data_IF_948572619108
#
_entry.id   IF_948572619108
#
_cell.length_a   1.000
_cell.length_b   1.000
_cell.length_c   1.000
_cell.angle_alpha   90.00
_cell.angle_beta   90.00
_cell.angle_gamma   90.00
#
_symmetry.space_group_name_H-M   'P 1'
#
loop_
_entity.id
_entity.type
_entity.pdbx_description
1 polymer ?
#
# COMPACT_ATOMS: atom_id res chain seq x y z
N UNK A 1 42.82 18.65 0.41
CA UNK A 1 41.77 19.56 1.26
C UNK A 1 40.74 18.04 1.22
N UNK A 2 40.73 17.28 2.32
CA UNK A 2 39.35 16.02 2.30
C UNK A 2 39.04 16.75 3.41
N UNK A 3 37.77 17.38 2.66
CA UNK A 3 36.66 17.67 3.80
C UNK A 3 36.07 16.31 5.08
N UNK A 4 36.88 16.78 6.23
CA UNK A 4 35.92 15.67 7.21
C UNK A 4 34.81 15.52 7.46
N UNK A 5 34.14 14.67 6.42
CA UNK A 5 32.48 14.29 6.80
C UNK A 5 32.71 13.82 8.21
N UNK A 6 31.52 14.21 8.94
CA UNK A 6 31.30 14.16 10.21
C UNK A 6 30.81 12.47 9.85
N UNK A 7 31.30 11.35 10.75
CA UNK A 7 30.61 10.12 10.64
C UNK A 7 29.14 10.22 11.54
N UNK A 8 29.08 11.30 12.05
CA UNK A 8 27.77 11.48 12.59
C UNK A 8 26.35 10.92 11.29
N UNK A 9 25.32 10.65 11.55
CA UNK A 9 24.56 10.48 10.86
C UNK A 9 23.19 11.80 10.50
N UNK A 10 23.10 12.28 9.39
CA UNK A 10 22.50 13.57 9.32
C UNK A 10 21.06 13.26 10.39
N UNK A 11 20.54 12.19 10.57
CA UNK A 11 18.91 12.03 11.53
C UNK A 11 19.55 10.82 12.73
N UNK A 12 18.68 11.32 13.92
CA UNK A 12 18.43 9.83 14.18
C UNK A 12 18.00 9.02 13.64
N UNK A 13 17.93 7.80 14.32
CA UNK A 13 17.42 6.47 13.70
C UNK A 13 15.87 6.61 14.07
N UNK A 14 15.04 6.13 13.32
CA UNK A 14 13.56 5.51 13.87
C UNK A 14 13.40 5.05 15.00
N UNK A 15 12.86 5.67 16.46
CA UNK A 15 12.53 4.82 17.40
C UNK A 15 10.81 3.96 17.22
N UNK A 16 11.00 2.59 17.23
CA UNK A 16 10.17 1.65 17.57
C UNK A 16 9.78 1.60 18.99
N UNK A 17 9.52 2.31 19.59
CA UNK A 17 8.71 2.62 21.57
C UNK A 17 7.17 2.93 21.33
N UNK A 18 6.13 2.85 20.41
CA UNK A 18 4.96 2.79 20.56
C UNK A 18 3.97 1.61 21.38
N UNK A 19 3.08 2.44 21.97
CA UNK A 19 2.13 1.41 22.52
C UNK A 19 1.12 1.62 21.60
N UNK A 20 -0.01 0.46 21.92
CA UNK A 20 -1.17 0.71 21.16
C UNK A 20 -1.71 1.71 21.27
N UNK A 21 -2.41 1.65 22.55
CA UNK A 21 -3.28 3.54 22.95
C UNK A 21 -2.62 4.82 22.37
N UNK A 22 -1.36 4.70 21.88
CA UNK A 22 -0.49 5.65 21.35
C UNK A 22 -0.70 6.34 19.97
N UNK A 23 -0.86 4.93 19.12
CA UNK A 23 -1.03 4.93 17.54
C UNK A 23 -1.74 5.93 17.04
N UNK A 24 -3.18 5.81 17.36
CA UNK A 24 -4.31 6.51 16.53
C UNK A 24 -4.58 7.79 17.55
N UNK A 25 -4.01 8.54 18.03
CA UNK A 25 -3.61 9.95 18.66
C UNK A 25 -2.72 10.11 17.75
N UNK A 26 -1.64 9.56 17.73
CA UNK A 26 -0.43 9.95 16.77
C UNK A 26 -0.74 10.15 15.73
N UNK A 27 -1.63 9.35 14.39
CA UNK A 27 -1.69 9.61 13.41
C UNK A 27 -3.43 10.61 13.22
N UNK A 28 -3.98 10.43 14.03
CA UNK A 28 -4.91 11.75 13.94
C UNK A 28 -4.24 13.22 14.24
N UNK A 29 -3.60 13.35 15.32
CA UNK A 29 -2.88 14.78 15.15
C UNK A 29 -2.01 14.89 13.99
N UNK A 30 -1.32 14.29 13.22
CA UNK A 30 -0.53 14.14 11.25
C UNK A 30 -2.02 14.82 10.58
N UNK A 31 -2.74 13.98 10.92
CA UNK A 31 -3.92 14.60 9.95
C UNK A 31 -4.63 16.06 9.76
N UNK A 32 -4.75 16.35 11.61
CA UNK A 32 -5.50 17.70 11.93
C UNK A 32 -4.37 18.41 11.53
N UNK A 33 -2.84 17.83 11.82
CA UNK A 33 -1.70 19.41 11.53
C UNK A 33 -2.00 19.42 9.71
N UNK A 34 -2.12 18.41 9.24
CA UNK A 34 -2.14 18.62 7.49
C UNK A 34 -3.21 19.25 6.98
N UNK A 35 -4.26 19.14 8.18
CA UNK A 35 -5.71 19.67 7.66
C UNK A 35 -5.04 21.02 7.73
N UNK A 36 -4.97 21.65 8.53
CA UNK A 36 -4.53 23.10 8.75
C UNK A 36 -3.60 23.41 7.88
N UNK A 37 -2.87 23.24 7.60
CA UNK A 37 -2.17 23.00 6.32
C UNK A 37 -3.11 23.71 5.09
N UNK A 38 -3.73 22.72 4.59
CA UNK A 38 -4.77 22.44 3.49
C UNK A 38 -5.88 23.77 4.09
N UNK A 39 -6.38 24.08 4.98
CA UNK A 39 -7.25 25.09 5.10
C UNK A 39 -6.40 26.45 5.34
N UNK A 40 -5.44 27.07 5.40
CA UNK A 40 -4.82 28.00 5.20
C UNK A 40 -4.58 28.51 4.43
N UNK A 41 -3.70 27.55 3.27
CA UNK A 41 -3.93 27.53 2.24
C UNK A 41 -4.81 27.86 1.07
N UNK A 42 -6.22 27.36 0.97
CA UNK A 42 -7.25 27.73 1.07
C UNK A 42 -8.12 28.81 1.31
N UNK A 43 -7.95 29.36 2.82
CA UNK A 43 -8.66 30.49 3.39
C UNK A 43 -7.37 31.92 3.00
N UNK A 44 -6.19 31.60 2.27
CA UNK A 44 -5.73 32.68 1.92
C UNK A 44 -4.84 33.37 0.30
N UNK A 45 -5.02 31.91 -0.64
CA UNK A 45 -4.47 32.02 -1.92
C UNK A 45 -6.06 31.93 -2.24
N UNK A 46 -5.79 32.47 -3.27
CA UNK A 46 -6.46 32.69 -4.60
C UNK A 46 -6.06 32.38 -5.80
N UNK A 47 -6.95 31.70 -6.67
CA UNK A 47 -6.12 31.32 -8.48
C UNK A 47 -5.24 31.96 -8.71
N UNK A 48 -5.77 33.75 -8.55
CA UNK A 48 -4.65 34.77 -9.24
C UNK A 48 -3.84 34.80 -8.39
N UNK A 49 -3.71 34.49 -7.16
CA UNK A 49 -2.54 34.89 -6.54
C UNK A 49 -1.52 33.42 -5.98
N UNK A 50 -2.10 32.76 -6.40
CA UNK A 50 -1.25 31.09 -6.59
C UNK A 50 -0.24 31.08 -6.86
N UNK A 51 0.91 30.59 -6.12
CA UNK A 51 2.49 30.37 -6.93
C UNK A 51 2.87 29.19 -6.38
N UNK A 52 4.25 28.52 -6.59
CA UNK A 52 4.63 27.62 -6.61
C UNK A 52 5.20 27.88 -4.64
N UNK A 53 5.64 29.00 -4.74
CA UNK A 53 5.70 28.87 -3.22
C UNK A 53 4.67 29.25 -2.04
N UNK A 54 3.43 29.44 -2.31
CA UNK A 54 2.28 29.87 -1.54
C UNK A 54 1.47 28.23 -1.68
N UNK A 55 1.35 27.76 -2.49
CA UNK A 55 0.38 26.61 -2.29
C UNK A 55 1.75 25.36 -3.03
N UNK A 56 2.73 25.22 -3.51
CA UNK A 56 3.03 23.65 -3.73
C UNK A 56 3.95 23.09 -2.52
N UNK A 57 5.08 24.47 -2.28
CA UNK A 57 5.93 24.34 -1.31
C UNK A 57 5.55 23.41 0.11
N UNK A 58 4.17 24.56 0.73
CA UNK A 58 3.51 24.13 2.01
C UNK A 58 3.33 22.95 2.10
N UNK A 59 2.41 22.61 1.11
CA UNK A 59 2.08 20.81 0.90
C UNK A 59 3.11 20.05 1.27
N UNK A 60 4.63 20.21 -0.09
CA UNK A 60 5.45 19.11 -0.09
C UNK A 60 6.18 18.88 1.24
N UNK A 61 6.77 20.72 2.12
CA UNK A 61 6.71 20.49 3.72
C UNK A 61 6.54 19.63 4.53
N UNK A 62 4.43 19.92 4.56
CA UNK A 62 3.62 19.08 5.24
C UNK A 62 3.81 17.65 5.06
N UNK A 63 4.12 16.77 3.52
CA UNK A 63 4.46 15.83 3.29
C UNK A 63 5.34 15.20 3.51
N UNK A 64 6.48 16.04 3.53
CA UNK A 64 7.61 15.77 4.23
C UNK A 64 7.78 15.67 5.94
N UNK A 65 7.27 16.37 6.41
CA UNK A 65 6.77 16.30 7.92
C UNK A 65 6.64 14.70 8.01
N UNK A 66 4.67 14.93 7.42
CA UNK A 66 4.65 13.31 7.67
C UNK A 66 5.23 12.10 7.36
N UNK A 67 5.85 12.02 6.06
CA UNK A 67 6.54 10.91 5.62
C UNK A 67 7.66 10.61 6.78
N UNK A 68 8.18 11.57 7.68
CA UNK A 68 9.12 10.72 8.78
C UNK A 68 8.49 10.15 9.84
N UNK A 69 7.09 10.29 9.94
CA UNK A 69 6.92 9.75 10.88
C UNK A 69 5.48 8.21 11.05
N UNK A 70 4.48 8.64 9.78
CA UNK A 70 4.10 7.81 9.31
C UNK A 70 4.08 6.30 8.95
N UNK A 71 5.40 6.21 8.66
CA UNK A 71 6.06 4.86 8.44
C UNK A 71 5.99 3.99 9.89
N UNK A 72 6.47 4.97 10.56
CA UNK A 72 7.04 4.53 12.06
C UNK A 72 4.90 3.09 12.51
N UNK A 73 4.39 4.16 12.60
CA UNK A 73 3.29 4.03 12.93
C UNK A 73 2.41 2.98 12.13
N UNK A 74 2.48 2.66 10.64
CA UNK A 74 2.26 1.51 9.75
C UNK A 74 2.78 0.64 9.96
N UNK A 75 4.08 0.62 10.30
CA UNK A 75 5.44 -0.46 10.70
C UNK A 75 5.19 -1.41 11.23
N UNK A 76 4.35 -1.71 12.76
CA UNK A 76 3.43 -2.25 13.57
C UNK A 76 2.74 -4.05 13.06
N UNK A 77 2.02 -3.30 12.20
CA UNK A 77 1.28 -4.48 11.65
C UNK A 77 1.18 -5.48 10.73
N UNK A 78 2.66 -4.96 10.41
CA UNK A 78 3.59 -5.87 10.04
C UNK A 78 4.60 -6.76 10.34
N UNK A 79 4.65 -6.59 11.87
CA UNK A 79 6.23 -6.74 12.70
C UNK A 79 5.99 -7.22 14.03
N UNK A 80 4.71 -6.61 15.02
CA UNK A 80 4.24 -6.20 16.01
C UNK A 80 3.90 -7.88 16.51
N UNK A 81 4.60 -8.41 17.66
CA UNK A 81 3.96 -9.53 18.47
C UNK A 81 2.59 -9.40 19.24
N UNK A 82 2.22 -7.55 19.61
CA UNK A 82 0.88 -7.78 20.24
C UNK A 82 -0.31 -7.36 19.27
N UNK A 83 -1.30 -8.25 19.49
CA UNK A 83 -2.26 -7.62 18.61
C UNK A 83 -3.03 -6.74 18.37
N UNK A 84 -3.09 -5.67 19.56
CA UNK A 84 -3.66 -4.58 19.96
C UNK A 84 -2.47 -3.76 19.31
N UNK A 85 -1.34 -3.67 19.25
CA UNK A 85 -0.67 -2.34 18.47
C UNK A 85 -0.87 -2.87 16.97
N UNK A 86 -0.40 -4.21 16.69
CA UNK A 86 -0.98 -4.57 15.17
C UNK A 86 -2.25 -3.79 14.39
N UNK A 87 -3.24 -4.10 15.31
CA UNK A 87 -4.44 -3.81 14.94
C UNK A 87 -5.09 -2.46 15.23
N UNK A 88 -4.08 -1.62 16.10
CA UNK A 88 -3.83 -0.48 16.31
C UNK A 88 -3.23 0.65 14.89
N UNK A 89 -2.12 -0.14 14.12
CA UNK A 89 -1.30 0.39 13.41
C UNK A 89 -2.31 0.45 12.24
N UNK A 90 -2.90 -0.90 12.16
CA UNK A 90 -3.54 -1.09 10.86
C UNK A 90 -5.14 0.20 10.54
N UNK A 91 -5.71 0.45 11.74
CA UNK A 91 -6.50 1.12 11.85
C UNK A 91 -5.56 2.35 11.66
N UNK A 92 -4.87 2.94 11.74
CA UNK A 92 -4.18 4.19 11.94
C UNK A 92 -3.66 4.42 10.01
N UNK A 93 -3.45 2.94 9.51
CA UNK A 93 -3.58 3.29 8.19
C UNK A 93 -4.29 3.59 7.01
N UNK A 94 -5.38 2.74 7.82
CA UNK A 94 -6.79 3.37 7.05
C UNK A 94 -6.99 4.53 7.49
N UNK A 95 -7.22 5.63 8.66
CA UNK A 95 -7.51 6.44 8.76
C UNK A 95 -6.81 7.38 8.09
N UNK A 96 -5.33 7.64 7.80
CA UNK A 96 -4.34 8.47 7.05
C UNK A 96 -4.72 7.87 5.49
N UNK A 97 -5.14 7.34 5.22
CA UNK A 97 -5.73 6.49 3.42
C UNK A 97 -6.71 7.40 2.74
N UNK A 98 -7.70 7.13 4.06
CA UNK A 98 -8.88 8.08 3.93
C UNK A 98 -8.78 9.69 3.80
N UNK A 99 -8.07 9.93 4.69
CA UNK A 99 -7.47 11.49 4.83
C UNK A 99 -6.78 12.13 3.23
N UNK A 100 -6.15 10.87 2.61
CA UNK A 100 -5.19 10.81 1.63
C UNK A 100 -6.37 11.33 0.42
N UNK A 101 -7.26 10.59 0.35
CA UNK A 101 -8.12 9.83 -0.45
C UNK A 101 -9.19 11.82 -0.68
N UNK A 102 -9.42 12.19 0.76
CA UNK A 102 -10.55 13.64 0.58
C UNK A 102 -9.04 14.49 0.14
N UNK A 103 -8.04 14.38 0.28
CA UNK A 103 -6.87 15.43 0.32
C UNK A 103 -6.56 15.55 -1.55
N UNK A 104 -6.52 14.36 -2.09
CA UNK A 104 -6.38 14.09 -3.57
C UNK A 104 -7.60 14.53 -4.13
N UNK A 105 -8.82 14.29 -4.14
CA UNK A 105 -10.23 15.17 -4.05
C UNK A 105 -10.55 16.20 -4.41
N UNK A 106 -9.61 16.99 -3.49
CA UNK A 106 -10.37 18.30 -3.12
C UNK A 106 -10.38 19.18 -3.88
N UNK A 107 -11.34 19.78 -4.14
CA UNK A 107 -11.52 20.43 -5.82
C UNK A 107 -10.90 22.05 -5.52
N UNK A 108 -11.00 22.74 -4.67
CA UNK A 108 -10.20 23.71 -4.20
C UNK A 108 -8.83 23.54 -3.86
N UNK A 109 -8.30 22.76 -3.80
CA UNK A 109 -6.61 22.38 -4.17
C UNK A 109 -6.25 22.26 -4.90
N UNK A 110 -6.82 21.68 -5.72
CA UNK A 110 -7.19 21.40 -7.39
C UNK A 110 -6.87 22.65 -8.26
N UNK A 111 -7.89 23.15 -7.73
CA UNK A 111 -8.02 24.94 -8.76
C UNK A 111 -7.17 25.59 -8.47
N UNK A 112 -6.52 25.57 -6.88
CA UNK A 112 -5.06 26.43 -6.92
C UNK A 112 -3.65 25.61 -7.44
N UNK A 113 -3.78 24.70 -7.49
CA UNK A 113 -2.37 23.56 -8.35
C UNK A 113 -2.63 23.79 -9.45
N UNK A 114 -3.93 23.98 -10.09
CA UNK A 114 -4.05 23.88 -11.36
C UNK A 114 -3.82 25.56 -12.33
N UNK A 115 -4.33 26.10 -11.56
CA UNK A 115 -3.76 28.43 -11.50
C UNK A 115 -2.20 27.98 -11.35
N UNK A 116 -1.63 27.46 -10.51
CA UNK A 116 -0.11 27.50 -10.43
C UNK A 116 0.29 26.62 -11.35
N UNK A 117 0.32 25.70 -11.78
CA UNK A 117 0.51 24.73 -13.23
C UNK A 117 0.15 26.06 -14.48
N UNK A 118 -0.76 26.24 -14.30
CA UNK A 118 -1.04 27.28 -15.89
C UNK A 118 -0.42 28.65 -16.32
N UNK A 119 0.17 28.87 -15.16
CA UNK A 119 1.13 30.81 -14.85
C UNK A 119 2.32 30.72 -15.52
N UNK A 120 2.94 29.62 -15.67
CA UNK A 120 4.53 29.19 -16.28
C UNK A 120 5.60 30.29 -15.73
N UNK A 121 5.35 29.65 -14.27
CA UNK A 121 6.37 30.66 -13.28
C UNK A 121 8.02 29.86 -13.78
N UNK A 122 8.87 30.80 -13.49
CA UNK A 122 10.21 30.15 -13.90
C UNK A 122 10.69 29.42 -12.31
N UNK A 123 10.51 27.85 -12.59
CA UNK A 123 10.95 27.18 -11.29
C UNK A 123 12.41 26.11 -11.83
N UNK A 124 13.15 26.25 -10.65
CA UNK A 124 14.31 25.15 -11.01
C UNK A 124 13.64 23.76 -11.08
N UNK A 125 14.54 22.93 -12.07
CA UNK A 125 14.35 22.00 -12.69
C UNK A 125 12.95 20.68 -11.95
N UNK A 126 13.82 20.86 -10.68
CA UNK A 126 12.72 19.77 -9.34
C UNK A 126 11.45 20.57 -8.83
N UNK A 127 11.28 21.91 -9.02
CA UNK A 127 10.74 22.34 -8.24
C UNK A 127 9.12 22.11 -9.71
N UNK A 128 9.55 22.44 -10.53
CA UNK A 128 8.82 22.24 -11.77
C UNK A 128 8.38 21.08 -11.74
N UNK A 129 9.18 19.91 -12.06
CA UNK A 129 8.83 18.92 -11.86
C UNK A 129 8.02 18.05 -10.59
N UNK A 130 7.94 18.61 -9.42
CA UNK A 130 7.16 18.58 -8.04
C UNK A 130 5.75 19.08 -8.49
N UNK A 131 5.91 20.00 -8.98
CA UNK A 131 4.24 20.58 -9.84
C UNK A 131 3.59 20.14 -10.44
N UNK A 132 4.59 19.27 -11.22
CA UNK A 132 3.90 18.59 -12.55
C UNK A 132 3.12 17.39 -11.83
N UNK A 133 3.86 16.83 -10.48
CA UNK A 133 3.40 15.56 -10.51
C UNK A 133 2.02 15.66 -9.27
N UNK A 134 2.16 16.70 -8.52
CA UNK A 134 1.14 17.67 -7.65
C UNK A 134 -0.31 17.48 -9.12
N UNK A 135 0.06 18.17 -9.84
CA UNK A 135 -0.81 18.38 -11.14
C UNK A 135 -1.45 17.48 -11.53
N UNK A 136 -0.58 16.16 -11.91
CA UNK A 136 -0.97 14.94 -12.48
C UNK A 136 -1.40 13.97 -11.88
N UNK A 137 -1.57 14.16 -10.16
CA UNK A 137 -1.59 13.01 -9.58
C UNK A 137 -3.40 13.39 -8.95
N UNK A 138 -3.93 14.96 -9.07
CA UNK A 138 -4.81 15.94 -9.27
C UNK A 138 -5.82 14.92 -10.16
N UNK A 139 -5.28 15.36 -12.00
CA UNK A 139 -6.02 14.78 -13.06
C UNK A 139 -6.30 13.32 -12.78
N UNK A 140 -5.45 12.22 -12.20
CA UNK A 140 -5.45 10.83 -12.10
C UNK A 140 -6.32 10.75 -11.15
N UNK A 141 -6.44 11.19 -10.15
CA UNK A 141 -8.02 11.33 -9.56
C UNK A 141 -9.43 11.77 -9.60
N UNK A 142 -9.06 12.36 -11.08
CA UNK A 142 -10.71 12.78 -11.86
C UNK A 142 -11.12 14.18 -11.53
N UNK A 143 -10.12 14.99 -11.21
CA UNK A 143 -10.17 16.92 -10.83
C UNK A 143 -10.42 17.56 -12.35
N UNK A 144 -9.89 16.93 -13.15
CA UNK A 144 -9.54 17.56 -14.35
C UNK A 144 -10.85 16.78 -15.78
N UNK A 145 -11.87 16.44 -14.98
CA UNK A 145 -13.20 15.76 -15.67
C UNK A 145 -14.19 16.41 -15.19
N UNK A 146 -15.35 16.82 -16.16
CA UNK A 146 -16.80 16.77 -15.97
C UNK A 146 -17.31 15.91 -14.37
N UNK A 147 -18.22 15.99 -14.00
CA UNK A 147 -18.77 15.83 -12.73
C UNK A 147 -19.31 14.23 -12.85
N UNK A 148 -19.95 14.38 -14.19
CA UNK A 148 -20.73 13.24 -14.63
C UNK A 148 -19.55 12.12 -15.19
N UNK A 149 -18.36 12.58 -15.74
CA UNK A 149 -17.76 11.59 -15.89
C UNK A 149 -16.87 11.18 -14.42
N UNK A 150 -16.51 11.99 -13.47
CA UNK A 150 -15.74 11.64 -12.07
C UNK A 150 -17.10 11.02 -11.48
N UNK A 151 -18.04 10.80 -11.34
CA UNK A 151 -19.34 10.47 -10.95
C UNK A 151 -19.10 8.52 -11.46
N UNK A 152 -19.09 8.23 -12.90
CA UNK A 152 -18.34 7.26 -13.35
C UNK A 152 -17.21 6.58 -12.96
N UNK A 153 -16.11 7.27 -13.07
CA UNK A 153 -15.12 7.07 -12.53
C UNK A 153 -14.50 6.44 -11.05
N UNK A 154 -15.80 7.34 -9.80
CA UNK A 154 -15.60 6.75 -8.96
C UNK A 154 -16.34 5.36 -8.86
N UNK A 155 -17.21 4.94 -9.51
CA UNK A 155 -18.22 3.31 -9.77
C UNK A 155 -16.86 2.82 -10.34
N UNK A 156 -16.40 3.24 -11.02
CA UNK A 156 -15.44 2.06 -11.79
C UNK A 156 -14.53 1.81 -10.77
N UNK A 157 -13.96 2.64 -10.08
CA UNK A 157 -12.64 2.38 -9.02
C UNK A 157 -13.43 1.27 -8.36
N UNK A 158 -14.64 1.49 -7.47
CA UNK A 158 -15.34 0.62 -6.68
C UNK A 158 -15.44 -0.71 -6.95
N UNK A 159 -16.09 -0.73 -8.02
CA UNK A 159 -16.06 -2.16 -8.89
C UNK A 159 -15.24 -2.65 -8.92
N UNK A 160 -14.03 -1.62 -9.43
CA UNK A 160 -12.88 -2.76 -10.01
C UNK A 160 -12.07 -2.84 -8.24
N UNK A 161 -12.26 -2.64 -7.32
CA UNK A 161 -11.91 -2.70 -5.78
C UNK A 161 -12.68 -3.91 -5.29
N UNK A 162 -13.54 -4.14 -5.60
CA UNK A 162 -14.07 -5.09 -4.98
C UNK A 162 -13.75 -6.39 -6.02
N UNK A 163 -13.62 -6.26 -7.35
CA UNK A 163 -13.60 -7.57 -8.11
C UNK A 163 -11.90 -8.06 -7.93
N UNK A 164 -11.17 -7.05 -7.43
CA UNK A 164 -9.78 -7.08 -6.77
C UNK A 164 -9.78 -7.80 -5.71
N UNK A 165 -10.09 -7.44 -4.92
CA UNK A 165 -10.60 -7.96 -3.30
C UNK A 165 -11.57 -9.72 -2.93
N UNK A 166 -12.56 -9.57 -4.12
CA UNK A 166 -12.92 -10.94 -4.64
C UNK A 166 -11.99 -11.89 -5.17
N UNK A 167 -11.34 -11.48 -5.52
CA UNK A 167 -10.73 -12.59 -6.54
C UNK A 167 -9.43 -12.71 -5.78
N UNK A 168 -8.46 -12.04 -4.91
CA UNK A 168 -7.63 -12.02 -3.88
C UNK A 168 -7.94 -12.94 -2.74
N UNK A 169 -9.43 -12.65 -2.34
CA UNK A 169 -9.83 -13.61 -1.56
C UNK A 169 -10.33 -15.01 -2.08
N UNK A 170 -10.82 -15.25 -3.39
CA UNK A 170 -10.90 -16.53 -3.31
C UNK A 170 -9.66 -17.21 -3.84
N UNK A 171 -8.64 -16.54 -4.33
CA UNK A 171 -7.07 -17.16 -4.38
C UNK A 171 -6.98 -17.80 -2.94
N UNK A 172 -7.03 -16.95 -2.02
CA UNK A 172 -6.13 -17.07 -0.35
C UNK A 172 -7.18 -17.96 0.05
N UNK A 173 -8.78 -18.44 -0.08
CA UNK A 173 -9.51 -19.41 0.64
C UNK A 173 -9.77 -20.55 -0.04
N UNK A 174 -8.72 -20.46 -1.05
CA UNK A 174 -9.11 -21.77 -2.43
C UNK A 174 -8.28 -23.00 -1.29
N UNK A 175 -8.31 -23.86 -1.35
CA UNK A 175 -7.53 -25.31 -0.63
C UNK A 175 -7.71 -26.66 -1.61
N UNK A 176 -8.23 -26.69 -2.60
CA UNK A 176 -8.30 -27.33 -3.57
C UNK A 176 -7.24 -27.94 -3.44
N UNK A 177 -6.97 -29.93 -3.90
CA UNK A 177 -5.65 -30.13 -4.34
C UNK A 177 -6.28 -31.44 -4.83
N UNK A 178 -5.35 -32.44 -5.13
CA UNK A 178 -5.00 -33.57 -5.65
C UNK A 178 -4.97 -34.92 -4.75
N UNK A 179 -5.64 -36.14 -4.65
CA UNK A 179 -4.77 -36.91 -3.38
C UNK A 179 -4.01 -37.74 -4.46
N UNK A 180 -2.52 -38.40 -3.69
CA UNK A 180 -1.55 -39.17 -4.29
C UNK A 180 -1.33 -39.97 -3.21
N UNK A 181 -1.22 -41.42 -3.76
CA UNK A 181 0.03 -42.34 -2.78
C UNK A 181 1.19 -41.82 -2.76
N UNK A 182 2.07 -42.79 -1.97
CA UNK A 182 3.32 -42.08 -1.56
C UNK A 182 4.01 -42.51 -3.08
N UNK A 183 3.65 -43.67 -3.79
CA UNK A 183 4.43 -43.95 -5.23
C UNK A 183 4.28 -43.20 -6.00
N UNK A 184 2.79 -42.68 -6.42
CA UNK A 184 3.06 -41.32 -7.25
C UNK A 184 3.91 -40.23 -7.15
N UNK A 185 4.29 -39.85 -5.61
CA UNK A 185 4.68 -38.72 -4.73
C UNK A 185 6.37 -39.31 -4.81
N UNK A 186 6.68 -40.31 -5.56
CA UNK A 186 8.64 -40.97 -5.60
C UNK A 186 9.57 -39.24 -5.64
N UNK A 187 10.37 -39.20 -5.20
CA UNK A 187 11.59 -38.32 -5.22
C UNK A 187 10.95 -36.78 -4.42
N UNK A 188 9.93 -36.17 -3.73
CA UNK A 188 9.01 -35.63 -2.84
C UNK A 188 10.06 -35.97 -1.59
N UNK A 189 10.43 -34.72 -1.32
CA UNK A 189 10.52 -34.83 0.05
C UNK A 189 9.95 -35.25 1.17
N UNK A 190 10.34 -36.47 2.20
CA UNK A 190 9.73 -36.93 3.11
C UNK A 190 9.68 -36.33 4.01
N UNK A 191 10.25 -34.60 4.54
CA UNK A 191 9.43 -33.61 5.44
C UNK A 191 8.33 -33.11 4.37
N UNK A 192 7.98 -32.88 3.56
CA UNK A 192 7.20 -32.26 2.78
C UNK A 192 6.04 -33.31 2.82
N UNK A 193 6.20 -34.30 2.50
CA UNK A 193 5.25 -35.81 2.38
C UNK A 193 4.39 -35.60 4.33
N UNK A 194 5.17 -35.62 4.81
CA UNK A 194 4.87 -35.82 6.86
C UNK A 194 4.48 -34.72 7.05
N UNK A 195 4.15 -33.65 6.39
CA UNK A 195 3.58 -32.10 6.60
C UNK A 195 1.87 -32.05 6.06
N UNK A 196 1.50 -33.42 4.88
CA UNK A 196 0.56 -33.35 4.27
C UNK A 196 -0.35 -33.83 5.17
N UNK A 197 -1.58 -33.70 4.73
CA UNK A 197 -3.18 -34.15 5.57
C UNK A 197 -3.23 -35.42 4.53
N UNK A 198 -3.24 -36.72 5.61
CA UNK A 198 -3.96 -37.81 5.34
C UNK A 198 -4.97 -38.10 5.17
N UNK A 199 -5.49 -39.26 3.96
CA UNK A 199 -6.66 -39.67 3.23
C UNK A 199 -7.69 -40.60 4.38
N UNK A 200 -8.71 -40.33 4.48
CA UNK A 200 -9.66 -41.54 4.81
C UNK A 200 -10.96 -41.82 3.94
N UNK A 201 -11.00 -42.79 4.63
CA UNK A 201 -12.84 -43.23 3.70
C UNK A 201 -11.53 -43.84 2.04
N UNK A 202 -12.60 -43.23 0.90
CA UNK A 202 -12.36 -43.05 -0.56
C UNK A 202 -10.55 -43.18 -0.33
N UNK A 203 -9.84 -42.54 0.70
CA UNK A 203 -8.98 -41.61 0.24
C UNK A 203 -7.94 -42.57 0.71
N UNK A 204 -8.18 -43.60 1.51
CA UNK A 204 -7.54 -44.11 2.59
C UNK A 204 -5.86 -44.42 1.87
N UNK A 205 -4.78 -44.01 2.42
CA UNK A 205 -3.40 -44.32 1.92
C UNK A 205 -2.77 -43.49 1.17
N UNK A 206 -3.67 -42.49 0.87
CA UNK A 206 -3.27 -41.22 -0.30
C UNK A 206 -2.86 -40.00 0.86
N UNK A 207 -1.73 -39.07 0.67
CA UNK A 207 -1.92 -37.86 0.54
C UNK A 207 -2.32 -36.43 0.50
N UNK A 208 -2.67 -35.36 0.94
CA UNK A 208 -3.05 -34.61 0.09
C UNK A 208 -2.41 -33.48 -0.53
N UNK A 209 -2.29 -33.08 -1.54
CA UNK A 209 -1.52 -32.06 -2.18
C UNK A 209 -2.41 -30.81 -2.31
N UNK A 210 -2.37 -29.91 -1.75
CA UNK A 210 -3.57 -28.43 -2.26
C UNK A 210 -2.46 -27.74 -3.63
N UNK A 211 -2.81 -26.58 -3.88
CA UNK A 211 -2.16 -26.35 -5.00
C UNK A 211 -1.55 -24.83 -4.54
N UNK A 212 -1.12 -24.72 -3.21
CA UNK A 212 -0.18 -23.95 -2.48
C UNK A 212 1.23 -23.63 -3.14
N UNK A 213 1.48 -23.15 -3.15
CA UNK A 213 2.96 -22.72 -3.56
C UNK A 213 4.26 -23.81 -2.97
N UNK A 214 4.39 -23.77 -1.90
CA UNK A 214 5.03 -24.70 -0.96
C UNK A 214 4.92 -26.35 -1.93
N UNK A 215 3.84 -26.59 -1.62
CA UNK A 215 3.32 -28.41 -2.66
C UNK A 215 3.59 -28.33 -3.64
N UNK A 216 3.45 -27.43 -4.53
CA UNK A 216 3.59 -27.23 -5.94
C UNK A 216 4.71 -27.32 -6.66
N UNK A 217 6.11 -26.11 -5.58
CA UNK A 217 6.67 -26.34 -6.24
C UNK A 217 7.57 -27.71 -5.47
N UNK A 218 6.76 -28.58 -4.70
CA UNK A 218 7.73 -29.40 -3.98
C UNK A 218 7.42 -30.55 -4.73
N UNK A 219 6.42 -30.80 -5.63
CA UNK A 219 5.80 -31.94 -6.28
C UNK A 219 6.43 -31.55 -7.71
N UNK A 220 5.93 -30.39 -8.49
CA UNK A 220 7.22 -30.14 -9.91
C UNK A 220 8.22 -30.56 -9.83
N UNK A 221 9.32 -29.79 -9.30
CA UNK A 221 10.56 -29.92 -8.51
C UNK A 221 10.80 -31.08 -8.29
N UNK A 222 10.23 -32.31 -7.42
CA UNK A 222 10.93 -33.42 -7.15
C UNK A 222 10.49 -34.34 -7.15
N UNK A 223 9.36 -34.85 -7.97
CA UNK A 223 8.38 -35.71 -8.01
C UNK A 223 9.33 -36.31 -9.58
N UNK A 224 9.59 -37.73 -9.23
CA UNK A 224 10.01 -38.36 -10.62
C UNK A 224 9.11 -38.70 -11.61
N UNK A 225 7.84 -39.20 -10.80
CA UNK A 225 6.65 -39.42 -11.79
C UNK A 225 6.35 -38.62 -12.98
N UNK A 226 6.30 -38.41 -14.38
CA UNK A 226 6.00 -37.38 -15.06
C UNK A 226 4.70 -37.18 -14.70
N UNK A 227 3.45 -38.40 -14.78
CA UNK A 227 2.24 -38.43 -14.58
C UNK A 227 1.56 -37.78 -13.32
N UNK A 228 2.52 -38.00 -12.51
CA UNK A 228 2.23 -36.91 -11.12
C UNK A 228 1.93 -35.29 -11.33
N UNK A 229 3.32 -35.11 -12.01
CA UNK A 229 3.79 -33.81 -12.48
C UNK A 229 2.75 -33.33 -13.73
N UNK A 230 1.69 -33.74 -14.43
CA UNK A 230 1.26 -33.57 -15.30
C UNK A 230 -0.24 -33.73 -15.06
N UNK A 231 -0.79 -34.37 -14.20
CA UNK A 231 -2.11 -34.04 -13.56
C UNK A 231 -2.01 -32.85 -12.76
N UNK A 232 -1.06 -32.64 -12.04
CA UNK A 232 -0.86 -31.18 -11.25
C UNK A 232 -0.51 -30.12 -11.54
N UNK A 233 -0.12 -29.85 -12.92
CA UNK A 233 -0.22 -28.52 -13.56
C UNK A 233 -0.73 -28.65 -14.99
#
# INVERSE_FOLDING_TARGET
MFCSRSHSPPQPPPLFTKDASTIIPHVERLITQSRKVQEHILGTVTPETATFANVILPLAHDQNSVSRELPVLGFYEAVSTDPGLSEASTQAKKLYAEFEIETKTHEGLFDLVEAVAKKSESLEPEHQRLLERYHRDYLRNGLGISLEERNRFKEIQSQLFKLTSEFEKNLREENAGLWFTLEELAGVSADLISSLNKGTGENEGKVHLTFSFPHLFGALKNATNSETRRIYY
#
